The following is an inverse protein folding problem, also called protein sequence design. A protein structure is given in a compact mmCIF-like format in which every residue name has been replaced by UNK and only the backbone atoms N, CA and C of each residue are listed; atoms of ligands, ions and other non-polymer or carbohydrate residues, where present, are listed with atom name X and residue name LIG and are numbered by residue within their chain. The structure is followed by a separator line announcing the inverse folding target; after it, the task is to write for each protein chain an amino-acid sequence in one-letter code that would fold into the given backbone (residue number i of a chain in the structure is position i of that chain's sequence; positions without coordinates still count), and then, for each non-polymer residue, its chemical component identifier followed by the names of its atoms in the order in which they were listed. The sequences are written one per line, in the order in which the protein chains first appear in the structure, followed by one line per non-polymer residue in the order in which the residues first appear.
data_IF_820205920583
#
_entry.id   IF_820205920583
#
_cell.length_a   1.000
_cell.length_b   1.000
_cell.length_c   1.000
_cell.angle_alpha   90.00
_cell.angle_beta   90.00
_cell.angle_gamma   90.00
#
_symmetry.space_group_name_H-M   'P 1'
#
loop_
_entity.id
_entity.type
_entity.pdbx_description
1 polymer ?
#
# COMPACT_ATOMS: atom_id res chain seq x y z
N UNK A 1 11.41 33.06 23.19
CA UNK A 1 12.49 32.03 22.77
C UNK A 1 11.73 30.80 23.55
N UNK A 2 10.83 30.19 22.68
CA UNK A 2 10.46 28.88 23.65
C UNK A 2 10.95 27.21 23.09
N UNK A 3 11.76 26.92 23.57
CA UNK A 3 12.16 25.67 23.30
C UNK A 3 11.55 24.51 23.73
N UNK A 4 11.04 23.54 23.15
CA UNK A 4 9.71 22.55 23.17
C UNK A 4 9.92 21.36 22.77
N UNK A 5 9.68 20.21 23.77
CA UNK A 5 10.09 18.94 22.76
C UNK A 5 8.55 18.25 23.27
N UNK A 6 8.02 17.69 22.24
CA UNK A 6 6.58 16.94 22.41
C UNK A 6 7.10 15.58 21.89
N UNK A 7 6.29 15.26 22.85
CA UNK A 7 6.35 13.32 22.52
C UNK A 7 4.88 12.99 22.27
N UNK A 8 4.37 12.27 20.66
CA UNK A 8 3.18 11.51 21.15
C UNK A 8 3.59 9.83 21.40
N UNK A 9 3.36 9.34 22.12
CA UNK A 9 3.85 8.09 22.66
C UNK A 9 3.52 6.82 21.84
N UNK A 10 2.07 7.21 21.42
CA UNK A 10 1.11 6.31 20.74
C UNK A 10 0.50 7.06 19.94
N UNK A 11 1.03 6.74 18.67
CA UNK A 11 0.17 7.34 17.04
C UNK A 11 -1.44 6.66 17.14
N UNK A 12 -2.65 6.70 17.08
CA UNK A 12 -3.74 6.45 16.83
C UNK A 12 -4.34 6.63 15.81
N UNK A 13 -4.70 5.63 15.01
CA UNK A 13 -5.52 5.27 13.87
C UNK A 13 -4.36 5.35 12.94
N UNK A 14 -3.21 4.51 12.93
CA UNK A 14 -2.42 4.02 12.14
C UNK A 14 -2.65 2.29 12.51
N UNK A 15 -1.97 1.62 11.42
CA UNK A 15 -1.88 -0.09 11.90
C UNK A 15 -0.67 0.06 12.89
N UNK A 16 -0.39 -0.56 13.71
CA UNK A 16 0.70 -0.79 14.76
C UNK A 16 1.10 -0.42 15.50
N UNK A 17 2.40 -0.35 16.20
CA UNK A 17 2.87 0.58 17.07
C UNK A 17 4.05 1.88 17.19
N UNK A 18 3.77 3.07 16.97
CA UNK A 18 4.96 3.99 16.59
C UNK A 18 4.49 5.56 17.39
N UNK A 19 5.23 5.89 17.54
CA UNK A 19 5.44 7.45 18.56
C UNK A 19 5.76 8.52 17.19
N UNK A 20 5.65 9.99 17.78
CA UNK A 20 6.43 11.13 17.16
C UNK A 20 7.05 11.41 18.27
N UNK A 21 8.29 12.06 17.78
CA UNK A 21 9.26 13.27 18.56
C UNK A 21 9.44 14.07 17.85
N UNK A 22 8.86 15.19 18.42
CA UNK A 22 9.16 16.44 17.54
C UNK A 22 9.73 17.24 18.80
N UNK A 23 10.88 18.18 18.12
CA UNK A 23 11.76 19.30 18.84
C UNK A 23 12.08 20.40 18.19
N UNK A 24 11.46 21.16 18.82
CA UNK A 24 11.56 22.64 18.74
C UNK A 24 12.28 23.54 19.38
N UNK A 25 13.40 24.01 18.54
CA UNK A 25 14.30 25.36 19.35
C UNK A 25 14.29 26.66 19.00
N UNK A 26 14.31 27.94 19.75
CA UNK A 26 13.96 29.41 19.00
C UNK A 26 12.78 29.25 18.40
N UNK A 27 12.01 28.66 18.30
CA UNK A 27 11.07 28.63 17.31
C UNK A 27 10.82 27.89 15.66
N UNK A 28 12.04 27.67 16.08
CA UNK A 28 12.40 26.65 14.09
C UNK A 28 12.65 24.95 14.72
N UNK A 29 11.93 24.30 13.63
CA UNK A 29 12.20 22.83 14.16
C UNK A 29 13.71 22.09 14.03
N UNK A 30 14.01 21.49 15.00
CA UNK A 30 15.36 20.93 15.37
C UNK A 30 15.59 19.97 14.61
N UNK A 31 14.86 18.48 15.73
CA UNK A 31 14.33 17.94 14.79
C UNK A 31 12.83 16.68 15.16
N UNK A 32 12.79 16.02 13.92
CA UNK A 32 11.84 15.48 13.69
C UNK A 32 11.93 13.90 13.95
N UNK A 33 11.53 13.06 14.29
CA UNK A 33 11.12 11.53 13.82
C UNK A 33 10.42 10.52 14.06
N UNK A 34 9.72 10.00 13.22
CA UNK A 34 9.07 8.66 13.47
C UNK A 34 9.39 7.58 14.08
N UNK A 35 9.12 7.48 15.00
CA UNK A 35 9.82 6.51 16.05
C UNK A 35 8.86 5.01 15.86
N UNK A 36 9.18 4.30 15.58
CA UNK A 36 8.46 2.75 15.41
C UNK A 36 9.39 1.66 16.39
N UNK A 37 9.01 1.51 17.03
CA UNK A 37 9.01 0.26 18.38
C UNK A 37 8.47 -1.10 18.34
N UNK A 38 7.42 -1.41 17.36
CA UNK A 38 7.50 -2.29 17.12
C UNK A 38 8.41 -3.47 16.92
N UNK A 39 8.60 -4.76 17.79
CA UNK A 39 9.71 -5.17 17.69
C UNK A 39 9.93 -6.10 16.27
N UNK A 40 10.82 -6.49 15.52
CA UNK A 40 11.23 -7.14 14.34
C UNK A 40 10.12 -8.37 14.24
N UNK A 41 9.62 -8.98 13.26
CA UNK A 41 8.98 -9.85 13.32
C UNK A 41 10.15 -11.27 12.09
N UNK A 42 10.77 -10.85 11.99
CA UNK A 42 11.58 -11.88 11.14
C UNK A 42 11.23 -12.19 9.83
N UNK A 43 10.40 -12.05 9.10
CA UNK A 43 9.65 -12.75 7.96
C UNK A 43 10.89 -13.25 7.14
N UNK A 44 11.87 -12.26 6.57
CA UNK A 44 12.34 -12.76 5.58
C UNK A 44 13.66 -14.24 6.63
N UNK A 45 14.08 -13.60 7.62
CA UNK A 45 14.61 -15.00 8.16
C UNK A 45 13.65 -16.41 8.25
N UNK A 46 12.11 -16.24 8.24
CA UNK A 46 11.77 -17.73 8.82
C UNK A 46 11.57 -17.79 7.00
N UNK A 47 11.69 -17.48 6.30
CA UNK A 47 11.36 -18.05 4.41
C UNK A 47 12.86 -18.66 4.41
N UNK A 48 13.67 -18.56 5.02
CA UNK A 48 14.93 -19.27 4.91
C UNK A 48 15.44 -20.37 5.02
N UNK A 49 15.31 -21.63 3.62
CA UNK A 49 15.16 -23.21 3.77
C UNK A 49 14.00 -23.88 4.08
N UNK A 50 12.82 -22.75 3.53
CA UNK A 50 11.67 -22.89 3.14
C UNK A 50 11.51 -23.30 1.68
N UNK A 51 10.49 -24.53 1.40
CA UNK A 51 10.32 -24.80 -0.04
C UNK A 51 9.66 -23.13 -0.86
N UNK A 52 10.05 -22.96 -1.73
CA UNK A 52 9.57 -21.79 -2.76
C UNK A 52 8.01 -21.52 -2.85
N UNK A 53 6.89 -22.50 -2.50
CA UNK A 53 5.93 -22.83 -2.84
C UNK A 53 5.22 -22.24 -1.09
N UNK A 54 5.92 -22.20 -0.37
CA UNK A 54 5.19 -21.73 1.00
C UNK A 54 5.53 -20.11 1.19
N UNK A 55 6.73 -19.57 0.56
CA UNK A 55 7.04 -18.24 0.53
C UNK A 55 5.19 -17.38 0.31
N UNK A 56 4.60 -17.54 -0.87
CA UNK A 56 2.99 -16.83 -0.63
C UNK A 56 1.86 -17.02 0.86
N UNK A 57 2.31 -17.95 1.08
CA UNK A 57 1.21 -18.44 2.41
C UNK A 57 2.07 -17.61 3.77
N UNK A 58 3.59 -17.35 3.55
CA UNK A 58 4.18 -17.12 4.68
C UNK A 58 4.33 -15.35 4.53
N UNK A 59 4.59 -15.13 3.62
CA UNK A 59 4.50 -13.24 3.31
C UNK A 59 3.14 -12.73 3.27
N UNK A 60 1.34 -13.68 3.18
CA UNK A 60 0.76 -13.03 3.52
C UNK A 60 0.35 -13.22 4.76
N UNK A 61 1.16 -13.00 5.93
CA UNK A 61 1.11 -13.22 7.11
C UNK A 61 1.89 -11.64 8.02
N UNK A 62 2.31 -10.80 6.60
CA UNK A 62 3.25 -10.06 7.38
C UNK A 62 2.23 -8.89 7.57
N UNK A 63 0.80 -8.88 6.72
CA UNK A 63 -0.24 -7.78 7.09
C UNK A 63 -1.51 -8.33 7.11
N UNK A 64 -2.72 -8.21 7.94
CA UNK A 64 -4.04 -8.50 8.24
C UNK A 64 -4.42 -7.86 7.00
N UNK A 65 -4.25 -6.00 6.73
CA UNK A 65 -5.02 -5.29 5.51
C UNK A 65 -4.51 -5.12 4.40
N UNK A 66 -3.48 -5.84 4.04
CA UNK A 66 -3.14 -5.71 2.19
C UNK A 66 -2.17 -7.50 2.41
N UNK A 67 -2.46 -8.17 2.74
CA UNK A 67 -1.87 -9.42 2.35
C UNK A 67 -1.62 -10.29 1.32
N UNK A 68 -2.52 -9.97 0.46
CA UNK A 68 -2.83 -9.85 -1.35
C UNK A 68 -1.37 -9.29 -1.84
N UNK A 69 -1.00 -8.41 -1.75
CA UNK A 69 -0.20 -7.53 -2.25
C UNK A 69 1.38 -8.33 -1.79
N UNK A 70 1.03 -8.90 -0.81
CA UNK A 70 2.68 -9.44 -0.13
C UNK A 70 2.65 -10.93 -0.60
N UNK A 71 1.70 -11.24 -1.17
CA UNK A 71 1.61 -12.83 -1.52
C UNK A 71 1.73 -12.98 -3.02
N UNK A 72 1.06 -12.33 -3.51
CA UNK A 72 1.23 -11.66 -4.89
C UNK A 72 2.65 -11.69 -5.34
N UNK A 73 3.33 -10.64 -4.15
CA UNK A 73 4.83 -10.25 -4.64
C UNK A 73 5.55 -11.40 -4.93
N UNK A 74 5.59 -12.28 -3.75
CA UNK A 74 6.06 -13.61 -4.17
C UNK A 74 5.76 -14.64 -4.36
N UNK A 75 4.20 -14.36 -5.08
CA UNK A 75 3.93 -15.46 -6.24
C UNK A 75 4.60 -15.07 -7.67
N UNK A 76 5.06 -13.80 -8.06
CA UNK A 76 5.68 -13.16 -9.21
C UNK A 76 6.69 -12.75 -9.15
N UNK A 77 7.63 -13.02 -7.92
CA UNK A 77 8.93 -13.36 -7.98
C UNK A 77 9.53 -14.62 -8.33
N UNK A 78 8.60 -15.89 -7.56
CA UNK A 78 9.09 -17.36 -7.95
C UNK A 78 8.75 -17.52 -9.02
N UNK A 79 7.82 -16.99 -9.90
CA UNK A 79 6.78 -17.16 -10.91
C UNK A 79 8.35 -16.71 -12.36
N UNK A 80 8.62 -15.40 -11.82
CA UNK A 80 10.24 -14.93 -12.77
C UNK A 80 11.30 -15.62 -12.46
N UNK A 81 11.14 -15.97 -11.37
CA UNK A 81 12.65 -17.32 -10.80
C UNK A 81 12.80 -18.25 -11.77
N UNK A 82 11.46 -18.80 -12.19
CA UNK A 82 11.31 -20.20 -12.86
C UNK A 82 11.01 -20.11 -14.23
N UNK A 83 10.49 -18.70 -14.73
CA UNK A 83 10.53 -18.46 -16.16
C UNK A 83 9.26 -18.83 -16.40
N UNK A 84 7.95 -19.08 -15.51
CA UNK A 84 6.68 -19.61 -15.68
C UNK A 84 5.81 -18.86 -16.12
N UNK A 85 5.32 -19.33 -17.72
CA UNK A 85 4.03 -18.80 -18.29
C UNK A 85 3.18 -18.80 -18.12
N UNK A 86 2.18 -17.43 -17.14
CA UNK A 86 0.97 -17.68 -16.28
C UNK A 86 -0.22 -17.04 -17.63
N UNK A 87 -0.99 -18.09 -17.66
CA UNK A 87 -2.14 -17.61 -18.86
C UNK A 87 -3.30 -16.49 -18.38
N UNK A 88 -3.44 -15.33 -19.29
CA UNK A 88 -4.11 -14.41 -18.94
C UNK A 88 -5.45 -14.49 -18.06
N UNK A 89 -5.96 -15.75 -17.93
CA UNK A 89 -7.58 -15.62 -17.11
C UNK A 89 -6.53 -15.66 -15.61
N UNK A 90 -5.71 -16.62 -15.52
CA UNK A 90 -5.33 -16.48 -14.02
C UNK A 90 -4.84 -15.29 -13.51
N UNK A 91 -3.93 -14.60 -14.91
CA UNK A 91 -3.34 -13.26 -14.49
C UNK A 91 -4.84 -12.11 -14.35
N UNK A 92 -6.14 -12.36 -14.87
CA UNK A 92 -7.19 -11.70 -14.77
C UNK A 92 -7.58 -12.13 -13.31
N UNK A 93 -7.69 -13.07 -12.62
CA UNK A 93 -8.29 -13.05 -11.32
C UNK A 93 -7.32 -12.55 -10.14
N UNK A 94 -6.32 -12.68 -10.67
CA UNK A 94 -5.41 -12.03 -9.58
C UNK A 94 -5.50 -10.70 -9.54
N UNK A 95 -5.69 -10.18 -11.07
CA UNK A 95 -6.01 -8.27 -10.33
C UNK A 95 -7.48 -8.08 -10.17
N UNK A 96 -8.46 -8.86 -10.09
CA UNK A 96 -9.48 -9.20 -9.07
C UNK A 96 -9.31 -9.24 -7.71
N UNK A 97 -8.48 -10.37 -7.32
CA UNK A 97 -8.17 -10.16 -5.86
C UNK A 97 -7.15 -9.08 -5.32
N UNK A 98 -6.27 -8.47 -6.31
CA UNK A 98 -6.36 -7.10 -5.80
C UNK A 98 -7.33 -5.62 -5.66
N UNK A 99 -8.41 -5.96 -6.73
CA UNK A 99 -9.22 -5.02 -6.48
C UNK A 99 -9.90 -5.01 -5.38
N UNK A 100 -10.58 -6.20 -5.01
CA UNK A 100 -10.90 -6.59 -3.63
C UNK A 100 -10.12 -6.21 -2.04
N UNK A 101 -8.69 -5.93 -2.28
CA UNK A 101 -7.63 -5.25 -1.48
C UNK A 101 -7.86 -4.27 -1.50
N UNK A 102 -7.99 -3.48 -2.20
CA UNK A 102 -7.90 -2.19 -2.86
C UNK A 102 -9.00 -1.12 -2.69
N UNK A 103 -10.34 -2.26 -2.72
CA UNK A 103 -11.58 -1.51 -2.10
C UNK A 103 -12.15 -1.48 -0.42
N UNK A 104 -11.38 -2.64 -0.45
CA UNK A 104 -11.59 -2.95 1.56
C UNK A 104 -10.50 -2.22 2.12
N UNK A 105 -9.11 -1.69 2.13
CA UNK A 105 -7.82 -1.27 2.41
C UNK A 105 -8.53 0.34 2.01
N UNK A 106 -8.50 0.86 0.92
CA UNK A 106 -8.71 2.57 0.50
C UNK A 106 -10.38 2.96 1.46
N UNK A 107 -11.10 2.13 1.24
CA UNK A 107 -12.23 2.74 2.63
C UNK A 107 -12.11 2.82 3.98
N UNK A 108 -11.54 1.44 4.65
CA UNK A 108 -10.73 1.06 6.01
C UNK A 108 -9.99 2.83 6.04
N UNK A 109 -9.16 3.31 5.29
CA UNK A 109 -8.28 4.42 5.13
C UNK A 109 -9.03 5.49 5.32
N UNK A 110 -10.01 5.89 4.15
CA UNK A 110 -10.71 6.92 4.08
C UNK A 110 -11.36 7.63 5.05
N UNK A 111 -12.39 6.15 5.72
CA UNK A 111 -13.07 6.86 6.27
C UNK A 111 -13.43 6.46 7.80
N UNK A 112 -12.13 5.26 8.31
CA UNK A 112 -12.20 5.04 9.82
C UNK A 112 -11.01 5.69 10.14
N UNK A 113 -9.97 6.15 9.61
CA UNK A 113 -8.67 6.02 9.84
C UNK A 113 -8.25 7.74 9.69
N UNK A 114 -8.60 8.25 8.78
CA UNK A 114 -8.69 9.54 8.04
C UNK A 114 -9.51 10.78 8.23
N UNK A 115 -10.76 10.49 7.51
CA UNK A 115 -11.79 11.52 7.49
C UNK A 115 -11.88 12.29 8.70
N UNK A 116 -11.93 11.31 10.17
CA UNK A 116 -12.39 11.71 10.70
C UNK A 116 -11.78 13.02 11.50
N UNK A 117 -10.28 12.88 11.00
CA UNK A 117 -9.57 13.92 11.30
C UNK A 117 -10.07 15.36 10.83
N UNK A 118 -10.91 15.47 9.41
CA UNK A 118 -11.02 16.81 8.92
C UNK A 118 -12.39 16.89 8.69
N UNK A 119 -12.89 16.07 9.99
CA UNK A 119 -14.19 16.45 10.00
C UNK A 119 -14.47 16.78 11.56
N UNK A 120 -13.24 16.79 12.48
CA UNK A 120 -13.17 17.05 14.14
C UNK A 120 -13.57 16.26 14.86
N UNK A 121 -13.34 14.46 14.59
CA UNK A 121 -13.58 13.58 15.38
C UNK A 121 -12.17 13.05 15.57
N UNK A 122 -12.54 12.75 17.21
CA UNK A 122 -11.37 11.50 17.72
C UNK A 122 -11.29 10.23 16.77
N UNK A 123 -12.59 9.60 16.75
CA UNK A 123 -12.55 8.04 16.13
C UNK A 123 -13.55 8.35 15.00
N UNK A 124 -13.59 7.18 14.02
CA UNK A 124 -14.93 6.83 13.55
C UNK A 124 -16.56 6.20 14.43
N UNK A 125 -16.10 6.29 15.22
CA UNK A 125 -17.12 5.59 16.83
C UNK A 125 -17.76 7.04 16.99
N UNK A 126 -17.20 8.21 17.13
CA UNK A 126 -17.88 9.09 17.50
C UNK A 126 -18.43 9.89 16.11
N UNK A 127 -17.78 9.72 15.31
CA UNK A 127 -18.58 10.17 13.83
C UNK A 127 -19.71 9.40 13.65
N UNK A 128 -19.74 8.56 13.35
CA UNK A 128 -21.03 7.70 13.76
C UNK A 128 -22.62 8.22 14.34
N UNK A 129 -21.86 8.92 15.08
CA UNK A 129 -23.37 9.52 16.24
C UNK A 129 -24.14 10.18 15.17
N UNK A 130 -22.90 11.02 14.54
CA UNK A 130 -23.50 12.16 13.56
C UNK A 130 -23.72 12.21 12.55
N UNK A 131 -22.95 10.59 11.77
CA UNK A 131 -22.63 10.68 9.97
C UNK A 131 -22.94 8.83 10.31
N UNK A 132 -24.44 8.63 10.92
CA UNK A 132 -24.41 7.04 10.64
C UNK A 132 -24.85 6.58 9.21
N UNK A 133 -24.97 7.36 8.07
CA UNK A 133 -25.44 6.37 7.19
C UNK A 133 -23.77 6.50 6.19
N UNK A 134 -23.21 7.56 6.49
CA UNK A 134 -21.44 7.46 6.16
C UNK A 134 -20.86 6.42 6.41
N UNK A 135 -21.49 6.08 7.64
CA UNK A 135 -19.81 4.98 8.03
C UNK A 135 -20.93 3.23 7.59
N UNK A 136 -21.98 3.58 7.75
CA UNK A 136 -23.04 2.35 7.35
C UNK A 136 -22.28 1.92 5.31
N UNK A 137 -22.26 3.09 5.08
CA UNK A 137 -21.74 3.03 3.23
C UNK A 137 -20.47 2.57 3.38
N UNK A 138 -19.76 3.03 4.22
CA UNK A 138 -18.45 2.84 4.36
C UNK A 138 -18.31 1.42 4.72
N UNK A 139 -19.09 0.52 5.54
CA UNK A 139 -18.87 -0.72 6.12
C UNK A 139 -19.20 -1.80 5.04
N UNK A 140 -20.42 -1.29 4.43
CA UNK A 140 -20.88 -1.93 3.27
C UNK A 140 -19.79 -2.25 1.95
N UNK A 141 -18.97 -1.45 1.43
CA UNK A 141 -18.40 -0.62 0.38
C UNK A 141 -16.70 -1.48 1.30
N UNK A 142 -16.32 -1.37 2.27
CA UNK A 142 -15.26 -2.79 2.82
C UNK A 142 -16.09 -4.02 2.77
N UNK A 143 -16.97 -4.40 3.10
CA UNK A 143 -17.51 -5.73 2.71
C UNK A 143 -17.42 -6.32 1.33
N UNK A 144 -17.76 -5.24 0.68
CA UNK A 144 -17.57 -6.11 -1.03
C UNK A 144 -16.18 -6.39 -1.27
N UNK A 145 -14.95 -5.60 -0.66
CA UNK A 145 -14.49 -5.29 -0.78
C UNK A 145 -13.58 -7.28 -0.51
N UNK A 146 -14.12 -7.62 0.69
CA UNK A 146 -13.99 -8.70 1.32
C UNK A 146 -14.20 -9.81 0.98
N UNK A 147 -15.60 -9.28 0.24
CA UNK A 147 -16.50 -10.57 -0.33
C UNK A 147 -15.58 -11.09 -1.49
N UNK A 148 -14.98 -10.23 -2.29
CA UNK A 148 -14.75 -10.38 -3.36
C UNK A 148 -13.14 -11.53 -3.04
N UNK A 149 -12.20 -10.94 -2.26
CA UNK A 149 -11.03 -11.89 -1.83
C UNK A 149 -11.46 -13.29 -1.05
N UNK A 150 -12.67 -13.05 -0.14
CA UNK A 150 -13.58 -14.35 -0.07
C UNK A 150 -13.57 -15.55 -1.10
N UNK A 151 -14.11 -14.86 -2.04
CA UNK A 151 -14.32 -15.53 -3.46
C UNK A 151 -13.30 -16.02 -3.95
N UNK A 152 -12.50 -15.30 -4.77
CA UNK A 152 -11.22 -15.92 -5.00
C UNK A 152 -9.97 -16.09 -4.28
N UNK A 153 -9.64 -15.54 -3.36
CA UNK A 153 -8.25 -16.01 -2.54
C UNK A 153 -9.00 -17.19 -1.04
N UNK A 154 -10.39 -17.47 -1.18
CA UNK A 154 -10.73 -17.90 -0.24
C UNK A 154 -11.38 -18.05 0.94
N UNK A 155 -10.15 -16.22 1.66
CA UNK A 155 -10.92 -15.99 2.66
C UNK A 155 -10.33 -14.16 2.84
N UNK A 156 -10.61 -13.81 3.40
CA UNK A 156 -10.82 -12.31 3.29
C UNK A 156 -9.02 -11.60 3.70
N UNK A 157 -8.89 -12.59 4.73
CA UNK A 157 -7.88 -12.33 5.91
C UNK A 157 -6.86 -13.16 5.43
N UNK A 158 -5.75 -12.83 4.84
CA UNK A 158 -4.44 -14.09 4.35
C UNK A 158 -4.62 -15.21 3.49
N UNK A 159 -5.32 -14.71 2.22
CA UNK A 159 -5.93 -15.63 1.05
C UNK A 159 -5.46 -17.28 1.25
N UNK A 160 -5.61 -18.38 0.99
CA UNK A 160 -5.24 -19.49 1.05
C UNK A 160 -5.59 -19.99 0.06
N UNK A 161 -6.22 -19.59 -1.10
CA UNK A 161 -6.73 -20.25 -2.37
C UNK A 161 -5.36 -20.01 -3.45
N UNK A 162 -4.56 -19.07 -3.04
CA UNK A 162 -3.28 -17.93 -4.14
C UNK A 162 -1.97 -19.64 -3.71
N UNK A 163 -1.04 -19.62 -5.03
CA UNK A 163 0.06 -20.53 -4.70
C UNK A 163 0.65 -20.06 -6.31
N UNK A 164 1.44 -20.09 -6.26
CA UNK A 164 3.04 -20.19 -7.34
C UNK A 164 2.64 -20.89 -8.31
N UNK A 165 2.06 -20.52 -9.54
CA UNK A 165 1.58 -21.11 -10.99
C UNK A 165 -0.15 -20.75 -11.37
N UNK A 166 -0.36 -20.62 -9.86
CA UNK A 166 -2.29 -19.99 -10.05
C UNK A 166 -2.97 -19.66 -8.65
N UNK A 167 -3.43 -20.58 -8.74
CA UNK A 167 -4.63 -20.92 -8.03
C UNK A 167 -4.70 -22.23 -7.36
N UNK A 168 -5.23 -23.02 -6.41
CA UNK A 168 -5.60 -23.74 -6.09
C UNK A 168 -6.77 -24.21 -6.53
N UNK A 169 -7.76 -23.33 -6.67
CA UNK A 169 -9.28 -23.71 -7.51
C UNK A 169 -9.66 -21.98 -7.94
N UNK A 170 -10.37 -22.21 -9.24
CA UNK A 170 -10.93 -20.76 -9.22
C UNK A 170 -12.34 -21.43 -9.40
N UNK A 171 -12.95 -19.82 -9.20
CA UNK A 171 -14.52 -19.64 -9.13
C UNK A 171 -15.06 -19.55 -10.70
N UNK A 172 -16.45 -20.26 -10.62
CA UNK A 172 -17.39 -20.62 -11.72
C UNK A 172 -17.84 -18.85 -12.45
N UNK A 173 -17.80 -18.94 -13.49
CA UNK A 173 -18.77 -18.04 -13.72
C UNK A 173 -20.08 -17.29 -13.05
N UNK A 174 -20.58 -18.39 -13.18
CA UNK A 174 -22.02 -18.16 -11.97
C UNK A 174 -21.56 -17.59 -11.06
N UNK A 175 -20.30 -17.91 -9.77
CA UNK A 175 -20.13 -17.64 -8.85
C UNK A 175 -19.68 -16.25 -8.94
N UNK A 176 -19.10 -15.49 -9.98
CA UNK A 176 -18.47 -14.09 -10.04
C UNK A 176 -19.72 -13.42 -10.38
N UNK A 177 -20.72 -14.03 -11.08
CA UNK A 177 -21.69 -13.10 -11.41
C UNK A 177 -22.79 -12.88 -10.32
N UNK A 178 -22.77 -13.33 -8.88
CA UNK A 178 -23.56 -13.15 -7.99
C UNK A 178 -23.00 -11.78 -7.36
N UNK A 179 -21.38 -11.20 -7.42
CA UNK A 179 -21.34 -10.42 -6.74
C UNK A 179 -21.91 -9.28 -7.66
N UNK A 180 -22.11 -8.82 -8.98
CA UNK A 180 -21.92 -8.02 -9.89
C UNK A 180 -23.03 -7.15 -9.24
N UNK A 181 -24.01 -6.87 -8.91
CA UNK A 181 -24.75 -6.21 -8.76
C UNK A 181 -24.16 -5.52 -7.37
N UNK A 182 -23.81 -6.03 -6.48
CA UNK A 182 -22.91 -5.14 -5.33
C UNK A 182 -21.88 -4.72 -5.59
N UNK A 183 -20.76 -5.03 -6.24
CA UNK A 183 -19.72 -4.22 -7.43
C UNK A 183 -20.37 -3.31 -7.70
N UNK A 184 -21.56 -3.16 -8.89
CA UNK A 184 -21.97 -2.00 -9.22
C UNK A 184 -22.79 -0.53 -8.37
N UNK A 185 -23.06 -1.26 -6.93
CA UNK A 185 -23.33 -0.61 -5.83
C UNK A 185 -21.89 0.13 -5.15
N UNK A 186 -21.32 -0.44 -5.24
CA UNK A 186 -19.60 0.08 -4.96
C UNK A 186 -19.18 0.64 -5.85
N UNK A 187 -19.23 0.45 -7.09
CA UNK A 187 -18.87 1.83 -7.91
C UNK A 187 -19.32 3.38 -7.44
N UNK A 188 -20.95 3.02 -7.61
CA UNK A 188 -21.36 3.91 -7.50
C UNK A 188 -21.26 4.56 -6.43
N UNK A 189 -21.13 3.91 -5.30
CA UNK A 189 -20.82 4.36 -3.74
C UNK A 189 -19.52 4.69 -3.81
N UNK A 190 -18.60 4.61 -4.50
CA UNK A 190 -16.66 4.73 -4.60
C UNK A 190 -16.96 6.37 -5.44
N UNK A 191 -17.78 6.77 -6.22
CA UNK A 191 -18.38 8.16 -7.18
C UNK A 191 -18.54 9.18 -5.56
N UNK A 192 -19.57 8.57 -4.92
CA UNK A 192 -19.97 9.67 -3.80
C UNK A 192 -18.79 9.64 -3.29
N UNK A 193 -17.93 7.93 -2.55
CA UNK A 193 -16.80 8.80 -1.91
C UNK A 193 -15.12 9.48 -1.98
N UNK A 194 -15.36 9.86 -3.53
CA UNK A 194 -14.19 10.38 -3.95
C UNK A 194 -15.24 11.92 -3.66
N UNK A 195 -16.36 12.30 -4.29
CA UNK A 195 -16.71 13.45 -3.80
C UNK A 195 -16.63 14.07 -2.64
N UNK A 196 -17.24 12.63 -1.56
CA UNK A 196 -17.19 13.10 -0.18
C UNK A 196 -15.23 13.67 0.12
N UNK A 197 -14.71 12.48 0.12
CA UNK A 197 -13.25 13.14 0.10
C UNK A 197 -12.81 14.39 -0.32
N UNK A 198 -13.05 15.26 -1.81
CA UNK A 198 -12.71 16.58 -2.40
C UNK A 198 -13.74 17.33 -1.31
N UNK A 199 -14.58 17.05 -0.66
CA UNK A 199 -15.42 18.48 -0.28
C UNK A 199 -14.70 17.98 1.43
N UNK A 200 -13.34 17.82 1.70
CA UNK A 200 -12.93 17.94 2.96
C UNK A 200 -12.32 19.11 2.37
N UNK A 201 -11.90 19.63 3.73
CA UNK A 201 -10.98 21.46 3.89
C UNK A 201 -9.42 20.74 3.86
N UNK A 202 -8.75 21.01 3.35
CA UNK A 202 -7.63 20.45 3.15
C UNK A 202 -6.44 21.77 3.57
N UNK A 203 -5.19 21.46 4.07
CA UNK A 203 -4.06 22.71 4.81
C UNK A 203 -3.76 22.64 2.92
N UNK A 204 -2.94 23.99 2.71
CA UNK A 204 -2.14 24.10 1.59
C UNK A 204 -0.80 23.92 1.86
N UNK A 205 -0.61 22.58 1.53
CA UNK A 205 0.91 22.33 1.87
C UNK A 205 1.16 21.75 0.44
N UNK A 206 2.23 21.65 -0.08
CA UNK A 206 2.80 21.53 -1.56
C UNK A 206 4.21 20.88 -1.08
N UNK A 207 4.45 19.94 -1.64
CA UNK A 207 5.95 19.33 -1.41
C UNK A 207 6.22 18.82 -3.11
N UNK A 208 7.50 19.23 -3.47
CA UNK A 208 8.35 18.30 -4.33
C UNK A 208 8.89 16.78 -4.65
N UNK A 209 7.76 16.18 -4.86
CA UNK A 209 8.33 14.86 -4.86
C UNK A 209 8.95 14.25 -6.04
N UNK A 210 9.68 13.07 -5.36
CA UNK A 210 9.86 11.93 -6.29
C UNK A 210 9.17 11.15 -6.01
N UNK A 211 8.27 11.25 -7.04
CA UNK A 211 7.54 9.85 -7.65
C UNK A 211 7.57 8.66 -7.74
N UNK A 212 7.68 7.66 -7.01
CA UNK A 212 8.09 6.71 -7.60
C UNK A 212 7.32 5.66 -7.66
N UNK A 213 6.63 4.60 -8.52
CA UNK A 213 5.46 3.39 -8.55
C UNK A 213 5.82 2.97 -9.65
N UNK A 214 4.99 1.43 -10.03
CA UNK A 214 5.06 0.26 -10.68
C UNK A 214 4.10 1.13 -11.77
N UNK A 215 4.72 1.16 -13.26
CA UNK A 215 4.20 1.46 -14.47
C UNK A 215 4.29 0.32 -15.35
N UNK A 216 2.95 -0.20 -15.84
CA UNK A 216 2.42 -0.88 -16.55
C UNK A 216 1.90 -0.01 -18.36
N UNK A 217 2.33 -0.69 -19.25
CA UNK A 217 2.38 0.16 -20.61
C UNK A 217 0.89 0.31 -21.28
N UNK A 218 -0.50 -0.41 -20.71
CA UNK A 218 -1.20 -0.96 -20.80
C UNK A 218 -2.56 -0.64 -20.00
N UNK A 219 -2.56 -0.52 -18.73
CA UNK A 219 -2.95 -0.84 -17.53
C UNK A 219 -2.79 0.47 -15.99
N UNK A 220 -3.59 0.47 -15.91
CA UNK A 220 -3.00 1.12 -14.04
C UNK A 220 -2.43 -0.22 -13.14
N UNK A 221 -1.20 0.21 -12.67
CA UNK A 221 -0.84 -1.25 -11.80
C UNK A 221 -1.53 -1.67 -10.88
N UNK A 222 -0.92 -3.12 -10.82
CA UNK A 222 -1.33 -3.98 -9.58
C UNK A 222 0.11 -5.15 -9.61
N UNK A 223 -0.08 -5.68 -10.56
CA UNK A 223 0.51 -7.24 -9.81
C UNK A 223 2.06 -7.22 -10.80
N UNK A 224 1.91 -6.04 -11.88
CA UNK A 224 3.46 -6.36 -12.87
C UNK A 224 3.72 -4.80 -13.40
N UNK A 225 4.81 -4.55 -13.64
CA UNK A 225 5.27 -3.35 -14.47
C UNK A 225 6.87 -2.90 -14.38
N UNK A 226 7.27 -1.62 -14.66
CA UNK A 226 8.27 -1.25 -14.92
C UNK A 226 8.23 -0.46 -13.38
N UNK A 227 9.60 -0.24 -12.61
CA UNK A 227 9.87 1.26 -11.39
C UNK A 227 10.38 2.31 -12.33
N UNK A 228 9.21 2.98 -11.90
CA UNK A 228 9.51 4.28 -12.61
C UNK A 228 9.28 5.41 -11.87
N UNK A 229 10.09 6.80 -12.03
CA UNK A 229 9.38 7.78 -11.10
C UNK A 229 9.48 8.94 -12.35
N UNK A 230 9.25 10.30 -11.64
CA UNK A 230 8.77 11.50 -12.31
C UNK A 230 10.18 12.55 -12.59
N UNK A 231 11.22 12.00 -11.38
CA UNK A 231 12.62 12.42 -11.86
C UNK A 231 13.77 11.76 -12.69
N UNK A 232 12.94 10.99 -13.52
CA UNK A 232 14.16 9.86 -14.44
C UNK A 232 14.43 8.20 -14.08
N UNK A 233 13.88 7.76 -13.46
CA UNK A 233 14.32 6.65 -13.00
C UNK A 233 13.23 5.20 -13.76
N UNK A 234 13.72 4.45 -14.47
CA UNK A 234 13.08 3.53 -15.28
C UNK A 234 13.87 2.07 -15.29
N UNK A 235 13.43 1.51 -14.79
CA UNK A 235 14.27 0.04 -14.09
C UNK A 235 13.55 -0.98 -14.26
N UNK A 236 13.79 -2.57 -14.40
CA UNK A 236 13.37 -3.10 -13.96
C UNK A 236 13.42 -3.88 -12.92
N UNK A 237 12.75 -4.27 -12.06
CA UNK A 237 12.71 -5.05 -10.62
C UNK A 237 14.13 -5.58 -9.94
N UNK A 238 14.85 -6.35 -11.44
CA UNK A 238 16.05 -6.42 -10.89
C UNK A 238 16.92 -5.68 -10.66
N UNK A 239 16.92 -4.45 -10.97
CA UNK A 239 17.86 -3.45 -11.04
C UNK A 239 17.66 -2.81 -9.59
N UNK A 240 16.73 -2.92 -8.87
CA UNK A 240 15.95 -1.98 -7.79
C UNK A 240 16.95 -1.85 -6.55
N UNK A 241 17.86 -3.04 -6.48
CA UNK A 241 19.05 -3.21 -5.11
C UNK A 241 20.34 -1.99 -5.68
N UNK A 242 20.59 -1.76 -6.95
CA UNK A 242 21.43 -0.53 -7.63
C UNK A 242 21.06 0.59 -7.26
N UNK A 243 19.88 1.09 -7.47
CA UNK A 243 18.93 2.28 -7.06
C UNK A 243 18.38 2.91 -5.58
N UNK A 244 17.85 1.63 -5.02
CA UNK A 244 17.41 1.64 -3.49
C UNK A 244 18.48 1.27 -2.75
N UNK A 245 18.18 1.73 -1.94
CA UNK A 245 18.75 1.23 -0.42
C UNK A 245 17.93 1.59 0.74
N UNK A 246 18.01 0.81 1.21
CA UNK A 246 17.57 0.70 3.20
C UNK A 246 18.60 0.72 4.19
N UNK A 247 18.63 1.20 5.43
CA UNK A 247 19.91 1.75 6.24
C UNK A 247 18.54 1.60 7.66
N UNK A 248 19.42 1.56 8.61
CA UNK A 248 18.75 1.47 10.09
C UNK A 248 18.83 3.11 10.44
N UNK A 249 18.27 2.93 11.18
CA UNK A 249 17.79 4.50 12.09
C UNK A 249 18.02 4.16 13.32
N UNK A 250 18.57 4.88 14.27
CA UNK A 250 18.54 4.52 15.69
C UNK A 250 17.04 4.89 16.54
N UNK A 251 16.41 6.09 15.88
CA UNK A 251 15.07 6.13 16.48
C UNK A 251 13.86 5.19 16.46
N UNK A 252 14.33 4.04 14.95
CA UNK A 252 13.10 3.60 14.49
C UNK A 252 13.73 1.55 14.32
N UNK A 253 12.99 1.19 14.74
CA UNK A 253 12.94 -0.32 14.32
C UNK A 253 12.82 -0.66 12.75
N UNK A 254 11.90 0.18 12.04
CA UNK A 254 11.58 -0.02 10.99
C UNK A 254 13.06 0.43 10.37
N UNK A 255 13.05 -0.03 8.71
CA UNK A 255 14.39 0.21 7.83
C UNK A 255 14.17 1.78 7.23
N UNK A 256 14.64 3.04 7.06
CA UNK A 256 14.15 3.43 5.98
C UNK A 256 15.12 3.22 4.37
N UNK A 257 14.00 3.65 3.67
CA UNK A 257 14.83 3.85 2.46
C UNK A 257 14.97 4.89 1.65
N UNK A 258 15.88 5.05 0.75
CA UNK A 258 16.07 6.37 -0.26
C UNK A 258 16.74 5.70 -0.97
N UNK A 259 16.52 6.89 -2.46
CA UNK A 259 17.66 6.44 -3.95
C UNK A 259 18.90 6.88 -3.17
N UNK A 260 19.46 5.88 -3.86
CA UNK A 260 21.14 6.11 -3.78
C UNK A 260 21.23 7.17 -3.73
N UNK A 261 21.61 7.85 -4.89
CA UNK A 261 22.17 9.17 -4.91
C UNK A 261 21.49 10.33 -5.45
N UNK A 262 20.18 10.24 -4.00
CA UNK A 262 19.22 11.09 -4.27
C UNK A 262 18.60 11.29 -2.57
N UNK A 263 17.97 11.36 -2.23
CA UNK A 263 17.44 11.36 -0.84
C UNK A 263 15.82 10.62 -0.92
N UNK A 264 14.91 10.95 -0.17
CA UNK A 264 13.52 11.22 0.44
C UNK A 264 12.77 10.24 -1.43
N UNK A 265 11.82 9.49 -0.72
CA UNK A 265 10.76 9.40 -2.68
C UNK A 265 9.78 9.22 -1.89
N UNK A 266 8.53 9.46 -2.69
CA UNK A 266 6.67 8.53 -2.38
C UNK A 266 6.85 7.82 -3.20
N UNK A 267 6.17 6.84 -2.58
CA UNK A 267 5.31 5.83 -3.05
C UNK A 267 4.17 5.89 -2.25
N UNK A 268 2.83 5.05 -3.15
CA UNK A 268 1.10 4.98 -2.90
C UNK A 268 0.88 5.68 -3.54
N UNK A 269 -0.71 5.89 -3.31
CA UNK A 269 -2.16 6.35 -4.17
C UNK A 269 -1.63 7.57 -4.76
N UNK A 270 -0.81 8.33 -4.56
CA UNK A 270 -0.32 9.65 -5.16
C UNK A 270 0.67 9.88 -6.27
N UNK A 271 1.66 8.66 -5.86
CA UNK A 271 2.72 8.59 -6.67
C UNK A 271 2.49 7.83 -7.90
N UNK A 272 1.67 6.48 -7.53
CA UNK A 272 1.13 5.71 -8.42
C UNK A 272 -0.12 6.54 -9.57
N UNK A 273 -0.97 7.51 -8.79
CA UNK A 273 -1.71 8.63 -9.08
C UNK A 273 -0.93 9.58 -10.85
N UNK A 274 -0.03 10.04 -9.84
CA UNK A 274 0.74 11.13 -11.18
C UNK A 274 1.55 10.26 -11.96
N UNK A 275 1.79 9.34 -11.76
CA UNK A 275 2.77 8.06 -12.60
C UNK A 275 2.05 7.86 -13.38
N UNK A 276 0.86 7.18 -13.22
CA UNK A 276 -0.27 6.45 -14.15
C UNK A 276 -1.49 7.55 -14.38
N UNK A 277 -1.64 8.10 -14.49
CA UNK A 277 -3.48 9.13 -14.77
C UNK A 277 -3.60 8.83 -15.87
N UNK A 278 -2.50 8.58 -16.78
CA UNK A 278 -3.25 8.17 -18.48
C UNK A 278 -3.86 7.15 -18.39
N UNK A 279 -3.65 6.27 -17.61
CA UNK A 279 -4.39 4.65 -17.59
C UNK A 279 -5.02 4.49 -16.57
N UNK A 280 -6.29 5.69 -16.45
CA UNK A 280 -6.73 5.41 -15.44
C UNK A 280 -8.13 5.25 -16.28
N UNK A 281 -9.70 4.76 -16.16
CA UNK A 281 -10.63 4.60 -17.02
C UNK A 281 -11.20 5.72 -17.12
N UNK A 282 -11.71 6.19 -18.55
CA UNK A 282 -12.82 7.65 -18.73
C UNK A 282 -13.92 8.05 -17.61
N UNK A 283 -14.48 7.27 -16.77
CA UNK A 283 -15.20 7.44 -15.71
C UNK A 283 -14.60 8.37 -14.33
N UNK A 284 -13.14 7.25 -13.99
CA UNK A 284 -12.43 8.09 -13.17
C UNK A 284 -11.17 8.72 -13.67
N UNK A 285 -11.35 9.38 -14.87
CA UNK A 285 -11.09 10.76 -15.02
C UNK A 285 -11.38 11.96 -15.28
N UNK A 286 -13.41 11.19 -15.44
CA UNK A 286 -14.12 12.51 -15.11
C UNK A 286 -14.53 13.03 -13.89
N UNK A 287 -14.39 11.51 -13.20
CA UNK A 287 -14.82 12.10 -11.63
C UNK A 287 -13.66 13.03 -11.11
N UNK A 288 -12.49 12.65 -11.31
CA UNK A 288 -11.31 13.35 -11.09
C UNK A 288 -11.05 14.95 -11.61
N UNK A 289 -11.54 15.39 -12.75
CA UNK A 289 -12.01 16.32 -12.99
C UNK A 289 -13.09 17.35 -12.80
N UNK A 290 -14.24 16.14 -12.28
CA UNK A 290 -15.47 17.08 -11.49
C UNK A 290 -15.32 17.65 -10.07
N UNK A 291 -14.53 16.97 -9.68
CA UNK A 291 -13.89 17.13 -8.28
C UNK A 291 -12.51 18.31 -7.98
N UNK A 292 -12.40 18.90 -9.34
CA UNK A 292 -10.88 19.40 -9.22
C UNK A 292 -9.87 18.74 -8.71
N UNK A 293 -9.06 17.51 -9.27
CA UNK A 293 -8.38 16.86 -8.95
C UNK A 293 -7.72 16.62 -10.29
N UNK A 294 -6.71 17.49 -10.18
CA UNK A 294 -5.43 17.90 -11.57
C UNK A 294 -5.26 16.37 -12.25
N UNK A 295 -4.36 16.08 -12.85
CA UNK A 295 -3.58 14.98 -13.19
C UNK A 295 -2.27 14.95 -12.63
N UNK A 296 -2.12 16.01 -11.80
CA UNK A 296 -0.63 15.71 -11.04
C UNK A 296 -1.39 15.86 -9.38
N UNK A 297 -1.10 15.49 -8.59
CA UNK A 297 -1.17 15.63 -6.89
C UNK A 297 0.22 15.76 -6.29
N UNK A 298 0.22 17.16 -5.82
CA UNK A 298 1.67 17.32 -4.99
C UNK A 298 1.00 17.54 -3.06
N UNK A 299 0.34 17.65 -3.02
CA UNK A 299 -0.60 17.92 -1.42
C UNK A 299 -0.66 16.30 -1.11
N UNK A 300 -0.06 16.08 0.10
CA UNK A 300 0.16 14.60 0.96
C UNK A 300 -1.39 14.86 1.35
N UNK A 301 -2.34 15.39 1.85
CA UNK A 301 -3.52 15.31 2.56
C UNK A 301 -4.73 14.97 1.44
N UNK A 302 -4.26 15.68 0.12
CA UNK A 302 -5.03 14.80 -0.91
C UNK A 302 -4.99 13.65 -1.08
N UNK A 303 -3.92 12.86 -0.53
CA UNK A 303 -3.98 10.97 -0.70
C UNK A 303 -5.19 10.23 -0.78
N UNK A 304 -6.00 10.99 0.52
CA UNK A 304 -7.80 10.41 0.78
C UNK A 304 -8.52 11.04 -0.49
N UNK A 305 -8.18 11.89 -1.54
CA UNK A 305 -8.98 11.81 -2.30
C UNK A 305 -8.85 11.04 -3.60
N UNK A 306 -7.37 11.07 -3.69
CA UNK A 306 -6.60 9.65 -4.59
C UNK A 306 -7.34 8.87 -4.26
N UNK A 307 -7.32 8.23 -2.81
CA UNK A 307 -8.17 6.82 -2.86
C UNK A 307 -9.39 6.69 -3.12
N UNK A 308 -10.17 7.32 -2.72
CA UNK A 308 -11.70 7.91 -3.47
C UNK A 308 -11.19 7.14 -5.07
N UNK A 309 -10.63 8.00 -6.23
CA UNK A 309 -10.36 7.45 -7.29
C UNK A 309 -9.91 6.01 -7.15
N UNK A 310 -9.14 5.69 -6.78
CA UNK A 310 -8.16 4.41 -6.26
C UNK A 310 -9.47 3.46 -6.45
N UNK A 311 -10.50 3.53 -5.30
CA UNK A 311 -11.37 2.74 -5.31
C UNK A 311 -12.74 2.43 -6.27
N UNK A 312 -13.07 3.71 -6.99
CA UNK A 312 -13.38 3.79 -8.42
C UNK A 312 -12.96 2.88 -9.12
N UNK A 313 -11.92 3.14 -9.51
CA UNK A 313 -11.08 2.05 -10.53
C UNK A 313 -11.21 0.92 -9.93
N UNK A 314 -11.08 0.52 -8.75
CA UNK A 314 -11.04 -0.74 -8.25
C UNK A 314 -11.92 -1.15 -9.12
N UNK A 315 -13.32 -0.95 -8.33
CA UNK A 315 -14.55 -1.07 -8.98
C UNK A 315 -14.91 -1.36 -10.43
N UNK A 316 -14.43 -0.25 -11.47
CA UNK A 316 -14.52 -0.33 -12.82
C UNK A 316 -14.06 -1.85 -13.24
N UNK A 317 -12.46 -1.57 -12.63
CA UNK A 317 -11.58 -2.69 -13.29
C UNK A 317 -12.08 -4.61 -12.86
N UNK A 318 -13.02 -4.56 -11.70
CA UNK A 318 -13.77 -5.56 -11.49
C UNK A 318 -14.85 -6.02 -12.01
N UNK A 319 -15.59 -4.89 -12.48
CA UNK A 319 -16.42 -5.37 -13.08
C UNK A 319 -16.41 -6.14 -14.85
N UNK A 320 -15.25 -4.91 -15.15
CA UNK A 320 -14.33 -5.63 -16.41
C UNK A 320 -13.98 -6.93 -16.78
N UNK A 321 -13.36 -6.97 -15.46
CA UNK A 321 -12.91 -8.97 -15.41
C UNK A 321 -14.10 -9.40 -15.26
N UNK A 322 -15.17 -9.31 -14.38
CA UNK A 322 -16.17 -10.08 -14.70
C UNK A 322 -16.93 -10.17 -15.74
N UNK A 323 -16.86 -9.14 -16.47
CA UNK A 323 -17.85 -9.18 -17.66
C UNK A 323 -16.86 -9.92 -18.47
N UNK A 324 -15.65 -10.01 -18.82
CA UNK A 324 -14.89 -10.84 -19.33
C UNK A 324 -13.94 -12.32 -19.13
N UNK A 325 -14.83 -12.22 -18.08
CA UNK A 325 -14.17 -13.57 -17.61
C UNK A 325 -14.18 -15.15 -18.35
N UNK A 326 -13.87 -15.63 -18.33
CA UNK A 326 -12.95 -16.93 -19.43
C UNK A 326 -12.69 -18.03 -17.94
N UNK A 327 -12.86 -19.21 -17.91
CA UNK A 327 -12.80 -19.83 -16.62
C UNK A 327 -11.78 -20.49 -17.07
N UNK A 328 -10.25 -20.72 -17.00
CA UNK A 328 -9.22 -21.33 -17.03
C UNK A 328 -9.40 -22.86 -17.68
N UNK A 329 -8.88 -23.50 -18.36
CA UNK A 329 -9.01 -24.80 -18.33
C UNK A 329 -8.17 -25.36 -17.12
N UNK A 330 -6.62 -25.24 -16.56
CA UNK A 330 -6.83 -25.92 -15.21
C UNK A 330 -6.48 -24.21 -14.80
N UNK A 331 -6.61 -24.74 -12.77
CA UNK A 331 -6.51 -23.73 -11.91
C UNK A 331 -4.96 -22.94 -11.99
N UNK A 332 -3.94 -23.74 -12.64
CA UNK A 332 -2.79 -23.50 -11.97
C UNK A 332 -1.50 -24.54 -13.29
N UNK A 333 -0.53 -23.82 -14.08
CA UNK A 333 0.40 -24.10 -14.20
C UNK A 333 1.66 -25.01 -13.30
N UNK A 334 2.21 -25.72 -14.14
CA UNK A 334 3.09 -27.05 -12.97
C UNK A 334 4.30 -26.29 -13.20
N UNK A 335 4.92 -26.37 -12.00
CA UNK A 335 5.93 -25.00 -11.71
C UNK A 335 7.68 -26.11 -11.55
N UNK A 336 8.27 -26.04 -12.52
CA UNK A 336 9.52 -27.08 -12.11
C UNK A 336 10.65 -25.89 -11.86
N UNK A 337 11.51 -26.13 -10.31
CA UNK A 337 11.78 -25.39 -9.34
C UNK A 337 13.35 -25.18 -10.28
N UNK A 338 14.35 -24.40 -9.96
CA UNK A 338 15.46 -24.29 -10.55
C UNK A 338 16.68 -23.74 -9.85
N UNK A 339 17.92 -23.70 -9.73
CA UNK A 339 18.77 -22.80 -8.88
C UNK A 339 18.51 -21.26 -9.68
N UNK A 340 17.87 -20.36 -8.93
CA UNK A 340 17.74 -19.39 -9.65
C UNK A 340 17.21 -17.44 -8.84
N UNK A 341 17.90 -16.52 -9.04
CA UNK A 341 17.17 -15.32 -8.31
C UNK A 341 16.05 -14.70 -8.73
N UNK A 342 14.62 -14.68 -8.47
CA UNK A 342 13.53 -13.55 -8.91
C UNK A 342 13.09 -12.74 -8.29
N UNK A 343 12.48 -11.89 -8.76
CA UNK A 343 12.50 -10.34 -8.63
C UNK A 343 11.01 -9.52 -8.52
N UNK A 344 10.23 -9.02 -8.33
CA UNK A 344 9.15 -8.70 -8.30
C UNK A 344 8.52 -7.08 -7.61
N UNK A 345 8.01 -6.50 -8.36
CA UNK A 345 7.29 -5.34 -7.99
C UNK A 345 6.14 -4.88 -8.28
N UNK A 346 5.30 -5.19 -7.16
CA UNK A 346 3.69 -5.12 -7.33
C UNK A 346 2.94 -3.38 -6.58
N UNK A 347 2.31 -3.09 -6.64
CA UNK A 347 1.17 -2.06 -5.89
C UNK A 347 0.21 -2.69 -4.90
N UNK A 348 0.61 -2.61 -3.41
CA UNK A 348 -0.09 -2.65 -2.37
C UNK A 348 -0.77 -1.48 -2.30
N UNK A 349 -2.08 -1.20 -1.56
CA UNK A 349 -2.96 0.11 -1.34
C UNK A 349 -2.26 1.30 -0.59
N UNK A 350 -0.98 0.93 -0.31
CA UNK A 350 -0.06 2.30 0.42
C UNK A 350 0.80 2.23 -0.45
N UNK A 351 1.39 1.22 -1.25
CA UNK A 351 2.40 1.58 -2.55
C UNK A 351 3.40 0.60 -2.63
N UNK A 352 4.31 0.84 -3.66
CA UNK A 352 5.25 -0.13 -4.09
C UNK A 352 5.66 -1.25 -3.78
N UNK A 353 5.49 -2.84 -3.47
CA UNK A 353 5.87 -3.44 -2.44
C UNK A 353 7.32 -3.86 -3.60
N UNK A 354 8.30 -4.48 -2.86
CA UNK A 354 9.35 -5.21 -3.76
C UNK A 354 9.93 -6.31 -2.96
N UNK A 355 10.14 -7.79 -3.89
CA UNK A 355 10.57 -8.81 -2.95
C UNK A 355 11.55 -9.34 -4.24
N UNK A 356 12.64 -9.75 -3.67
CA UNK A 356 13.38 -10.84 -4.51
C UNK A 356 13.94 -12.35 -3.16
N UNK A 357 13.98 -13.30 -3.90
CA UNK A 357 14.23 -14.19 -3.36
C UNK A 357 15.51 -14.76 -4.43
N UNK A 358 16.31 -15.81 -3.86
CA UNK A 358 17.21 -16.68 -4.34
C UNK A 358 16.68 -18.10 -3.63
N UNK A 359 16.85 -18.98 -4.53
CA UNK A 359 16.48 -20.08 -4.64
C UNK A 359 17.19 -21.41 -5.36
N UNK A 360 17.60 -22.54 -4.83
CA UNK A 360 18.71 -23.34 -4.67
C UNK A 360 17.64 -24.45 -5.85
N UNK A 361 18.98 -25.79 -6.62
CA UNK A 361 18.04 -26.31 -7.44
C UNK A 361 17.10 -27.11 -6.55
N UNK A 362 16.87 -27.49 -4.99
CA UNK A 362 15.95 -28.24 -4.53
C UNK A 362 14.26 -27.54 -4.71
N UNK A 363 14.82 -26.13 -5.36
CA UNK A 363 13.55 -25.24 -4.59
C UNK A 363 13.63 -24.77 -3.16
N UNK A 364 14.44 -24.76 -2.34
CA UNK A 364 14.59 -24.45 -1.12
C UNK A 364 15.01 -22.64 -1.18
N UNK A 365 14.55 -21.74 -0.69
CA UNK A 365 14.62 -20.50 -0.75
C UNK A 365 16.15 -20.29 0.31
N UNK A 366 17.12 -19.40 -0.48
CA UNK A 366 18.60 -19.34 0.77
C UNK A 366 18.51 -17.99 1.17
N UNK A 367 17.62 -16.92 0.28
CA UNK A 367 17.84 -15.60 0.80
C UNK A 367 16.24 -14.92 -0.23
N UNK A 368 16.06 -14.24 0.85
CA UNK A 368 14.14 -13.38 0.60
C UNK A 368 14.90 -12.05 1.27
N UNK A 369 14.46 -10.86 0.45
CA UNK A 369 14.24 -9.49 0.81
C UNK A 369 13.03 -9.28 -0.11
N UNK A 370 12.36 -8.39 1.09
CA UNK A 370 11.05 -8.02 1.11
C UNK A 370 11.23 -6.37 1.75
N UNK A 371 10.82 -5.33 0.39
CA UNK A 371 10.84 -3.78 1.03
C UNK A 371 9.74 -3.12 1.35
N UNK A 372 8.79 -2.59 2.39
CA UNK A 372 7.34 -2.90 1.89
C UNK A 372 7.21 -1.14 1.87
N UNK A 373 5.70 -0.56 1.65
CA UNK A 373 5.72 0.96 1.20
C UNK A 373 5.74 2.23 2.45
N UNK A 374 6.21 1.69 3.38
CA UNK A 374 6.19 2.25 4.78
C UNK A 374 7.50 2.54 5.34
N UNK A 375 8.37 1.79 5.11
CA UNK A 375 9.23 1.75 5.32
C UNK A 375 9.77 2.87 3.87
N UNK A 376 9.60 2.61 2.59
CA UNK A 376 9.87 3.36 1.40
C UNK A 376 9.53 4.55 2.22
N UNK A 377 8.33 4.94 2.85
CA UNK A 377 7.76 6.31 2.92
C UNK A 377 8.70 7.12 3.95
N UNK A 378 9.37 6.11 5.20
CA UNK A 378 9.50 6.49 6.70
C UNK A 378 10.35 8.44 6.53
N UNK A 379 11.62 8.37 5.45
CA UNK A 379 11.95 9.46 4.88
C UNK A 379 10.77 10.49 4.72
N UNK A 380 10.74 10.62 3.94
CA UNK A 380 9.34 11.38 3.19
C UNK A 380 8.60 11.71 4.73
N UNK A 381 7.64 10.96 5.11
CA UNK A 381 6.88 11.40 6.74
C UNK A 381 7.63 12.33 7.81
N UNK A 382 8.81 12.03 7.50
CA UNK A 382 9.69 12.67 8.95
C UNK A 382 10.06 14.18 7.85
N UNK A 383 10.28 14.52 6.61
CA UNK A 383 10.62 15.24 5.67
C UNK A 383 9.30 16.27 5.36
N UNK A 384 8.42 15.84 5.77
CA UNK A 384 6.87 16.17 5.34
C UNK A 384 6.76 16.79 6.99
N UNK A 385 6.51 16.49 7.72
CA UNK A 385 6.48 16.92 9.23
C UNK A 385 7.85 17.77 9.30
N UNK A 386 8.59 17.86 8.99
CA UNK A 386 9.84 19.11 9.57
C UNK A 386 9.45 20.23 8.52
N UNK A 387 9.03 20.23 6.93
CA UNK A 387 8.59 21.48 6.57
C UNK A 387 7.25 21.38 6.32
N UNK A 388 5.73 20.96 7.25
CA UNK A 388 4.75 21.34 7.95
C UNK A 388 4.67 21.54 9.39
N UNK A 389 5.16 21.66 10.41
CA UNK A 389 5.17 21.78 11.72
C UNK A 389 5.72 23.21 11.65
N UNK A 390 6.42 24.17 10.74
CA UNK A 390 6.28 25.70 10.88
C UNK A 390 5.02 26.18 10.58
N UNK A 391 4.36 25.54 9.83
CA UNK A 391 3.04 26.26 9.89
C UNK A 391 2.05 25.99 10.60
N UNK A 392 1.94 25.11 11.96
CA UNK A 392 1.19 24.65 12.63
C UNK A 392 1.89 25.23 14.33
N UNK A 393 2.94 25.66 14.39
CA UNK A 393 3.99 26.24 15.50
C UNK A 393 3.32 26.92 16.51
N UNK A 394 2.08 27.92 16.02
CA UNK A 394 1.68 28.99 16.41
C UNK A 394 0.48 28.49 17.24
N UNK A 395 -0.10 27.31 16.79
CA UNK A 395 -1.17 26.83 17.01
C UNK A 395 -1.08 25.74 19.02
N UNK A 396 -2.21 25.74 19.35
CA UNK A 396 -1.99 25.09 20.71
C UNK A 396 -1.28 23.65 20.68
N UNK A 397 -0.36 23.10 21.86
CA UNK A 397 -0.14 22.04 21.86
C UNK A 397 -0.90 21.18 21.24
N UNK A 398 -1.89 20.67 21.78
CA UNK A 398 -3.11 19.94 21.54
C UNK A 398 -3.16 20.13 19.95
N UNK A 399 -3.70 20.98 19.08
CA UNK A 399 -4.04 21.16 17.88
C UNK A 399 -2.90 20.95 16.84
N UNK A 400 -1.48 21.68 17.00
CA UNK A 400 -0.02 20.57 16.69
C UNK A 400 0.10 19.64 16.67
N UNK A 401 -0.36 18.52 17.56
CA UNK A 401 -0.03 17.23 17.63
C UNK A 401 -1.10 16.87 16.92
N UNK A 402 -2.53 16.90 16.74
CA UNK A 402 -3.77 16.70 16.23
C UNK A 402 -3.43 16.49 14.42
N UNK A 403 -2.31 18.12 13.95
CA UNK A 403 -2.41 18.53 13.23
C UNK A 403 -0.46 17.61 12.45
N UNK A 404 0.08 17.36 13.21
CA UNK A 404 1.54 16.28 12.97
C UNK A 404 0.61 15.15 12.78
N UNK A 405 -0.43 14.40 13.38
CA UNK A 405 -0.66 13.21 13.53
C UNK A 405 -1.57 13.39 12.43
N UNK A 406 -2.46 13.97 11.61
CA UNK A 406 -2.94 14.21 10.42
C UNK A 406 -1.92 13.93 9.46
N UNK A 407 -0.70 14.72 9.35
CA UNK A 407 -0.20 14.67 8.61
C UNK A 407 0.53 13.39 8.20
N UNK A 408 0.93 12.54 9.26
CA UNK A 408 1.01 10.88 9.31
C UNK A 408 0.48 10.18 8.49
N UNK A 409 -1.06 10.57 9.22
CA UNK A 409 -2.48 9.87 8.82
C UNK A 409 -2.72 10.25 7.08
N UNK A 410 -1.92 10.66 6.23
CA UNK A 410 -2.23 10.78 4.78
C UNK A 410 -1.23 9.70 3.93
N UNK A 411 -0.24 9.42 4.90
CA UNK A 411 0.63 8.10 4.38
C UNK A 411 -0.06 6.70 4.77
N UNK A 412 -1.19 6.12 5.32
CA UNK A 412 -1.69 5.17 5.54
C UNK A 412 -1.01 4.40 6.30
N UNK A 413 0.02 4.83 7.35
CA UNK A 413 1.70 3.57 7.40
C UNK A 413 0.96 2.00 7.99
N UNK A 414 1.52 1.03 7.59
CA UNK A 414 1.39 -0.04 8.22
C UNK A 414 2.54 -0.42 8.76
N UNK A 415 2.95 -0.03 10.03
CA UNK A 415 4.04 -0.08 10.77
C UNK A 415 4.63 -1.66 11.19
N UNK A 416 3.47 -2.69 11.22
CA UNK A 416 3.71 -3.66 11.37
C UNK A 416 4.60 -4.80 9.96
N UNK A 417 3.97 -3.87 8.88
CA UNK A 417 4.58 -4.04 7.68
C UNK A 417 6.10 -4.01 7.96
N UNK A 418 6.58 -2.84 7.91
CA UNK A 418 7.87 -1.66 8.30
C UNK A 418 9.02 -2.82 9.07
N UNK A 419 8.46 -3.62 9.87
CA UNK A 419 9.41 -4.15 10.73
C UNK A 419 9.67 -5.85 10.43
N UNK A 420 9.51 -6.73 9.56
CA UNK A 420 10.10 -7.88 9.02
C UNK A 420 10.97 -8.09 8.69
N UNK A 421 12.24 -7.06 8.72
CA UNK A 421 13.22 -8.03 8.48
C UNK A 421 14.48 -8.22 9.40
N UNK A 422 15.63 -9.26 9.94
CA UNK A 422 16.61 -9.42 10.28
C UNK A 422 17.85 -8.96 9.88
N UNK A 423 18.39 -8.25 10.80
CA UNK A 423 20.20 -8.16 10.33
C UNK A 423 20.53 -8.53 11.77
N UNK A 424 20.94 -9.84 12.19
CA UNK A 424 21.71 -9.93 13.20
C UNK A 424 23.30 -10.26 12.93
N UNK A 425 23.65 -8.86 14.20
CA UNK A 425 25.38 -9.10 14.62
C UNK A 425 25.51 -9.47 15.65
N UNK A 426 26.29 -10.89 15.79
CA UNK A 426 26.79 -11.29 16.49
C UNK A 426 28.13 -11.35 17.15
N UNK A 427 28.57 -10.50 18.03
CA UNK A 427 29.60 -10.23 18.35
C UNK A 427 29.83 -11.71 19.46
N UNK A 428 30.49 -12.51 19.49
CA UNK A 428 31.12 -13.20 20.49
C UNK A 428 32.66 -12.84 21.08
N UNK A 429 32.57 -12.29 22.47
CA UNK A 429 33.52 -12.11 23.19
C UNK A 429 34.61 -13.53 23.08
#
# INVERSE_FOLDING_TARGET
MKNKTIKVDYLARVEGEGALYLKIKNDEVADVQLQIFEPPRFFEAFLRGRPYYEAPDITARICGICPVAYQMSAVHAMENAFGAVIPNEIRELRRLLYCGEWIESHTLHLYMLHAPDFLGYDDVVHMAKDHPEVVKKALRLKKIGNDIMNLVGGREIHPINVKVGGFYKVPTRNDLMKMYDDICWARDAAIETAKFAASLEFPEFFQDYECVSVVHPDEYPFNEGRIMSNKGIDISPEQYDFHFREEHVEHSHALHSRIRERDNYLVGPIARYNLNYEKLTPLCKEIASEIGLGKEVYNPFKSIVVRGIETLYSCEEALRIIDNYRMPDSPSVEIEPSEATGYACTEAPRGMIYHRYRVNSEGLIEDAKIVPPTSQNQKTIESDLRNFLPTVINLSEKEMVWKCEQAVRNYDPCISCATHFLTLHIERE
#
